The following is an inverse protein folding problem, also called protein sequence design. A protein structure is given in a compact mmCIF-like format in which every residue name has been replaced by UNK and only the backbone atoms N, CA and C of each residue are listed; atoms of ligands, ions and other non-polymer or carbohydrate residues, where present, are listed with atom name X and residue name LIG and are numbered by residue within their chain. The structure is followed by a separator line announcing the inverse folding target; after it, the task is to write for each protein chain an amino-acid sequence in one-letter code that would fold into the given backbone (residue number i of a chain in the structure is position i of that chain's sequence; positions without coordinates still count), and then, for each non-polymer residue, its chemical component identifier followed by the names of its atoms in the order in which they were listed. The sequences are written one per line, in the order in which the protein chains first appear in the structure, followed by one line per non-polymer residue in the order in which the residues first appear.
data_IF_377855377275
#
_entry.id   IF_377855377275
#
_cell.length_a   1.000
_cell.length_b   1.000
_cell.length_c   1.000
_cell.angle_alpha   90.00
_cell.angle_beta   90.00
_cell.angle_gamma   90.00
#
_symmetry.space_group_name_H-M   'P 1'
#
loop_
_entity.id
_entity.type
_entity.pdbx_description
1 polymer ?
#
# COMPACT_ATOMS: atom_id res chain seq x y z
N UNK A 1 -1.98 -7.99 -15.86
CA UNK A 1 -0.50 -8.49 -15.26
C UNK A 1 0.37 -8.08 -14.37
N UNK A 2 -0.02 -8.43 -12.93
CA UNK A 2 0.90 -7.99 -12.11
C UNK A 2 2.52 -8.22 -12.59
N UNK A 3 3.14 -6.97 -12.47
CA UNK A 3 4.86 -7.40 -12.45
C UNK A 3 5.42 -7.51 -11.46
N UNK A 4 6.03 -8.68 -11.37
CA UNK A 4 6.94 -8.88 -10.50
C UNK A 4 8.09 -7.38 -10.19
N UNK A 5 7.76 -7.24 -8.41
CA UNK A 5 8.94 -6.07 -7.98
C UNK A 5 10.31 -6.60 -8.00
N UNK A 6 11.30 -6.24 -7.87
CA UNK A 6 12.84 -6.43 -8.10
C UNK A 6 13.44 -6.04 -6.32
N UNK A 7 14.21 -6.61 -6.07
CA UNK A 7 14.96 -6.32 -5.02
C UNK A 7 16.03 -4.93 -5.45
N UNK A 8 15.69 -3.75 -4.22
CA UNK A 8 16.36 -2.47 -4.90
C UNK A 8 15.43 -1.81 -4.89
N UNK A 9 14.28 -1.89 -5.55
CA UNK A 9 13.57 -0.82 -6.23
C UNK A 9 12.81 -0.08 -5.31
N UNK A 10 12.25 1.16 -5.43
CA UNK A 10 11.06 1.61 -5.13
C UNK A 10 9.88 1.58 -5.37
N UNK A 11 8.93 0.71 -4.40
CA UNK A 11 7.71 0.69 -4.70
C UNK A 11 6.60 1.87 -4.14
N UNK A 12 5.93 1.95 -4.97
CA UNK A 12 4.85 3.23 -4.43
C UNK A 12 3.45 2.92 -4.35
N UNK A 13 2.62 2.31 -3.47
CA UNK A 13 1.05 2.11 -3.03
C UNK A 13 0.35 3.16 -3.32
N UNK A 14 -0.52 3.41 -4.02
CA UNK A 14 -1.44 4.07 -4.30
C UNK A 14 -3.08 3.47 -3.93
N UNK A 15 -3.69 3.89 -2.52
CA UNK A 15 -5.13 3.74 -2.50
C UNK A 15 -6.05 4.19 -3.29
N UNK A 16 -6.62 3.77 -4.79
CA UNK A 16 -7.42 4.55 -5.88
C UNK A 16 -9.01 4.15 -5.20
N UNK A 17 -9.40 5.44 -4.83
CA UNK A 17 -11.18 5.54 -4.48
C UNK A 17 -11.75 6.41 -5.84
N UNK A 18 -12.69 5.68 -6.30
CA UNK A 18 -13.19 6.11 -7.92
C UNK A 18 -13.52 7.67 -7.23
N UNK A 19 -13.85 8.15 -6.36
CA UNK A 19 -14.62 9.81 -6.03
C UNK A 19 -13.62 10.25 -5.42
N UNK A 20 -12.71 9.63 -4.83
CA UNK A 20 -11.41 10.53 -4.13
C UNK A 20 -10.37 9.86 -3.94
N UNK A 21 -9.16 10.50 -5.19
CA UNK A 21 -8.05 10.03 -5.59
C UNK A 21 -6.67 10.38 -4.10
N UNK A 22 -7.15 11.55 -3.82
CA UNK A 22 -6.20 12.10 -2.69
C UNK A 22 -6.67 11.63 -1.25
N UNK A 23 -7.70 10.69 -0.72
CA UNK A 23 -8.04 10.24 0.34
C UNK A 23 -7.38 9.60 1.14
N UNK A 24 -7.19 10.00 2.64
CA UNK A 24 -5.95 8.71 3.32
C UNK A 24 -6.95 7.52 3.45
N UNK A 25 -5.83 6.84 3.49
CA UNK A 25 -6.44 5.38 3.92
C UNK A 25 -5.53 4.59 4.97
N UNK A 26 -5.85 3.60 5.22
CA UNK A 26 -4.95 2.72 5.94
C UNK A 26 -4.55 1.68 4.78
N UNK A 27 -3.25 1.29 5.61
CA UNK A 27 -2.84 0.07 4.43
C UNK A 27 -2.30 -0.87 5.10
N UNK A 28 -2.90 -2.60 4.48
CA UNK A 28 -2.46 -3.23 5.17
C UNK A 28 -1.88 -4.55 4.53
N UNK A 29 -0.88 -4.95 5.27
CA UNK A 29 0.30 -6.12 4.29
C UNK A 29 -0.01 -7.41 5.26
N UNK A 30 -0.51 -8.24 4.85
CA UNK A 30 -0.55 -9.64 5.76
C UNK A 30 -1.69 -9.92 6.62
N UNK A 31 -2.99 -8.77 6.33
CA UNK A 31 -3.59 -8.72 7.41
C UNK A 31 -3.20 -7.32 8.67
N UNK A 32 -2.01 -7.26 8.66
CA UNK A 32 -1.67 -6.18 9.51
C UNK A 32 -1.38 -4.76 9.38
N UNK A 33 -1.91 -3.76 10.04
CA UNK A 33 -1.44 -2.06 10.00
C UNK A 33 -0.38 -1.88 9.41
N UNK A 34 -0.26 -1.12 8.17
CA UNK A 34 1.66 -1.21 8.81
C UNK A 34 1.69 0.55 8.40
N UNK A 35 0.80 1.13 7.60
CA UNK A 35 0.27 2.62 7.44
C UNK A 35 -1.14 3.23 8.06
N UNK A 36 -1.22 4.08 8.34
CA UNK A 36 -2.45 4.60 8.99
C UNK A 36 -2.57 6.34 8.69
N UNK A 37 -3.82 6.73 7.84
CA UNK A 37 -4.26 7.74 7.64
C UNK A 37 -2.84 8.41 6.40
N UNK A 38 -3.07 7.76 5.56
CA UNK A 38 -2.15 8.39 4.75
C UNK A 38 -2.67 7.80 3.19
N UNK A 39 -2.33 9.10 2.70
CA UNK A 39 -2.49 9.07 0.47
C UNK A 39 -2.07 7.93 -0.40
N UNK A 40 0.11 7.60 0.10
CA UNK A 40 0.27 6.48 -0.44
C UNK A 40 1.05 6.25 0.57
N UNK A 41 2.02 4.94 0.13
CA UNK A 41 3.14 4.29 0.80
C UNK A 41 3.93 4.36 0.05
N UNK A 42 5.16 4.28 0.40
CA UNK A 42 6.60 3.97 -0.30
C UNK A 42 7.25 3.03 0.68
N UNK A 43 7.69 2.05 -0.21
CA UNK A 43 8.84 0.85 -0.25
C UNK A 43 9.93 1.38 -0.67
N UNK A 44 11.49 2.12 -0.22
CA UNK A 44 12.58 2.45 -0.84
C UNK A 44 13.17 1.51 -1.38
N UNK A 45 13.25 0.89 -0.57
CA UNK A 45 14.08 -0.11 -0.99
C UNK A 45 13.40 -1.60 -0.54
N UNK A 46 13.17 -2.12 -1.55
CA UNK A 46 12.07 -3.20 -1.83
C UNK A 46 13.33 -4.25 -1.57
N UNK A 47 12.73 -5.29 -1.12
CA UNK A 47 13.30 -6.34 0.06
C UNK A 47 12.64 -8.15 0.15
N UNK A 48 12.81 -9.32 0.22
CA UNK A 48 12.06 -10.41 0.18
C UNK A 48 11.34 -10.46 1.48
N UNK A 49 11.39 -9.33 2.81
CA UNK A 49 10.89 -9.68 3.98
C UNK A 49 8.92 -8.42 3.36
N UNK A 50 9.41 -7.49 1.93
CA UNK A 50 8.18 -7.26 1.59
C UNK A 50 7.25 -7.94 0.79
N UNK A 51 7.15 -8.99 0.72
CA UNK A 51 6.82 -9.97 -0.10
C UNK A 51 5.60 -10.10 0.64
N UNK A 52 4.34 -10.20 0.28
CA UNK A 52 2.71 -10.54 0.53
C UNK A 52 2.02 -9.56 -0.17
N UNK A 53 1.04 -9.95 0.65
CA UNK A 53 -0.58 -9.44 0.09
C UNK A 53 -1.03 -8.15 0.66
N UNK A 54 -1.43 -7.00 0.13
CA UNK A 54 -1.37 -5.33 0.53
C UNK A 54 -2.77 -4.93 -0.29
N UNK A 55 -3.56 -4.75 0.81
CA UNK A 55 -4.78 -3.69 0.67
C UNK A 55 -4.72 -2.72 1.22
N UNK A 56 -5.58 -1.61 0.84
CA UNK A 56 -5.85 -0.73 1.64
C UNK A 56 -7.87 -0.25 2.49
N UNK A 57 -7.88 0.58 3.02
CA UNK A 57 -9.51 0.33 3.88
C UNK A 57 -9.16 2.36 3.93
N UNK A 58 -11.14 2.52 3.69
CA UNK A 58 -11.34 4.20 4.17
C UNK A 58 -11.30 4.15 5.68
N UNK A 59 -10.90 5.00 6.24
CA UNK A 59 -10.63 4.90 7.80
C UNK A 59 -12.02 4.88 8.58
N UNK A 60 -12.88 5.66 7.71
CA UNK A 60 -14.44 5.78 7.90
C UNK A 60 -15.36 4.37 7.97
N UNK A 61 -14.72 3.93 7.05
CA UNK A 61 -15.71 2.27 6.32
C UNK A 61 -15.31 1.36 6.41
N UNK A 62 -14.54 1.04 7.54
CA UNK A 62 -13.89 -0.24 7.64
C UNK A 62 -14.40 -1.82 7.51
#
# INVERSE_FOLDING_TARGET
PVHPVTEGDTLTLHCLYKHSPNLRADFYKDESLIQSQTTQMIISTVSKSHEGFYYCKHPERG
#
